data_IF_785617032328
#
_entry.id   IF_785617032328
#
_cell.length_a   1.000
_cell.length_b   1.000
_cell.length_c   1.000
_cell.angle_alpha   90.00
_cell.angle_beta   90.00
_cell.angle_gamma   90.00
#
_symmetry.space_group_name_H-M   'P 1'
#
loop_
_entity.id
_entity.type
_entity.pdbx_description
1 polymer ?
#
# COMPACT_ATOMS: atom_id res chain seq x y z
N UNK A 1 9.80 2.63 31.69
CA UNK A 1 8.89 1.59 30.39
C UNK A 1 9.24 1.61 29.54
N UNK A 2 10.81 2.04 28.61
CA UNK A 2 10.83 2.42 26.86
C UNK A 2 9.83 1.40 26.18
N UNK A 3 9.38 1.90 26.22
CA UNK A 3 8.42 1.02 24.79
C UNK A 3 9.51 0.92 23.31
N UNK A 4 9.66 -0.68 23.38
CA UNK A 4 10.22 -1.18 22.17
C UNK A 4 9.73 -0.03 20.73
N UNK A 5 11.01 0.76 20.26
CA UNK A 5 10.79 1.18 18.87
C UNK A 5 10.08 0.44 17.69
N UNK A 6 8.95 0.62 17.94
CA UNK A 6 8.14 -0.72 16.64
C UNK A 6 8.32 0.22 15.96
N UNK A 7 8.86 0.04 14.15
CA UNK A 7 9.18 0.63 13.04
C UNK A 7 7.31 0.47 12.68
N UNK A 8 7.22 1.17 11.43
CA UNK A 8 5.80 1.02 10.58
C UNK A 8 5.60 -0.48 10.95
N UNK A 9 4.22 -0.83 10.85
CA UNK A 9 3.92 -2.09 10.74
C UNK A 9 4.04 -2.79 9.04
N UNK A 10 4.70 -3.44 9.18
CA UNK A 10 4.96 -4.61 7.84
C UNK A 10 3.54 -4.83 6.76
N UNK A 11 3.74 -4.78 5.47
CA UNK A 11 2.94 -5.55 4.71
C UNK A 11 3.12 -6.75 3.97
N UNK A 12 2.01 -7.97 4.35
CA UNK A 12 2.07 -9.04 4.35
C UNK A 12 1.17 -9.33 2.85
N UNK A 13 1.24 -10.66 2.47
CA UNK A 13 0.88 -10.99 1.33
C UNK A 13 0.82 -12.14 1.03
N UNK A 14 0.03 -12.92 0.92
CA UNK A 14 -0.39 -14.96 0.55
C UNK A 14 0.03 -14.73 -0.88
N UNK A 15 1.22 -15.95 -1.39
CA UNK A 15 1.47 -16.37 -2.34
C UNK A 15 0.22 -17.68 -3.01
N UNK A 16 0.16 -17.81 -3.84
CA UNK A 16 -0.82 -18.55 -4.34
C UNK A 16 0.10 -19.81 -5.23
N UNK A 17 -0.28 -20.52 -5.62
CA UNK A 17 0.23 -21.78 -6.76
C UNK A 17 -0.02 -21.14 -8.19
N UNK A 18 0.77 -21.70 -8.96
CA UNK A 18 0.94 -21.67 -10.18
C UNK A 18 -0.37 -22.26 -10.74
N UNK A 19 -1.76 -21.66 -11.39
CA UNK A 19 -3.02 -22.03 -11.88
C UNK A 19 -2.78 -24.27 -12.82
N UNK A 20 -1.65 -24.37 -12.97
CA UNK A 20 -1.36 -25.32 -13.64
C UNK A 20 -0.84 -26.44 -13.19
N UNK A 21 -0.25 -26.15 -11.78
CA UNK A 21 -0.04 -27.10 -10.62
C UNK A 21 -1.47 -27.69 -10.11
N UNK A 22 -1.79 -28.57 -10.48
CA UNK A 22 -2.56 -29.92 -10.36
C UNK A 22 -3.29 -30.11 -9.15
N UNK A 23 -2.97 -29.20 -8.17
CA UNK A 23 -3.48 -29.50 -6.54
C UNK A 23 -4.99 -28.44 -6.48
N UNK A 24 -6.09 -29.50 -6.20
CA UNK A 24 -7.25 -29.37 -6.46
C UNK A 24 -7.78 -28.33 -5.23
N UNK A 25 -7.22 -27.65 -4.53
CA UNK A 25 -7.31 -26.22 -3.29
C UNK A 25 -6.26 -25.40 -3.41
N UNK A 26 -7.02 -24.92 -3.22
CA UNK A 26 -6.58 -22.93 -2.87
C UNK A 26 -5.26 -23.27 -2.15
N UNK A 27 -4.35 -24.08 -2.04
CA UNK A 27 -3.07 -23.96 -0.52
C UNK A 27 -2.00 -22.96 -1.16
N UNK A 28 -2.06 -22.05 -0.04
CA UNK A 28 -0.92 -21.01 -0.04
C UNK A 28 0.58 -21.50 -0.05
N UNK A 29 1.26 -21.02 -1.38
CA UNK A 29 2.50 -21.91 -1.42
C UNK A 29 3.52 -20.72 0.13
N UNK A 30 3.42 -19.70 0.24
CA UNK A 30 4.19 -18.81 1.08
C UNK A 30 3.36 -17.41 1.48
N UNK A 31 4.28 -16.84 1.74
CA UNK A 31 4.27 -15.70 2.51
C UNK A 31 4.97 -14.73 1.83
N UNK A 32 4.77 -13.29 1.20
CA UNK A 32 6.01 -12.36 1.52
C UNK A 32 5.26 -11.09 2.43
N UNK A 33 6.50 -10.87 3.11
CA UNK A 33 6.70 -10.23 3.79
C UNK A 33 7.18 -8.36 3.14
N UNK A 34 6.83 -6.97 3.53
CA UNK A 34 7.43 -6.06 2.61
C UNK A 34 7.46 -4.12 3.65
N UNK A 35 8.32 -3.80 3.59
CA UNK A 35 8.41 -2.85 4.03
C UNK A 35 9.13 -1.38 2.94
N UNK A 36 7.85 -0.75 2.76
CA UNK A 36 8.43 0.63 2.35
C UNK A 36 9.49 1.62 2.68
N UNK A 37 10.67 1.95 2.68
CA UNK A 37 11.32 2.83 2.23
C UNK A 37 10.63 4.19 2.10
N UNK A 38 10.69 5.57 3.18
CA UNK A 38 9.65 7.11 2.89
C UNK A 38 10.90 8.13 3.10
N UNK A 39 10.95 8.42 2.43
CA UNK A 39 11.14 9.95 3.08
C UNK A 39 10.47 10.93 3.93
N UNK A 40 10.95 11.76 4.53
CA UNK A 40 10.88 12.62 5.52
C UNK A 40 9.18 13.19 5.13
N UNK A 41 9.11 13.77 4.22
CA UNK A 41 7.93 13.78 2.89
C UNK A 41 7.04 12.83 2.96
N UNK A 42 6.98 11.90 3.30
CA UNK A 42 6.16 10.68 2.62
C UNK A 42 6.24 9.39 1.53
N UNK A 43 7.20 10.66 0.64
CA UNK A 43 7.31 9.85 -0.68
C UNK A 43 8.41 8.35 -0.76
N UNK A 44 7.94 7.73 -1.53
CA UNK A 44 8.67 6.30 -1.49
C UNK A 44 10.08 6.33 -1.82
N UNK A 45 10.80 5.82 -1.49
CA UNK A 45 12.37 5.93 -1.54
C UNK A 45 12.73 4.66 -2.17
N UNK A 46 12.31 3.39 -1.58
CA UNK A 46 12.74 2.46 -1.69
C UNK A 46 11.97 1.43 -1.04
N UNK A 47 11.96 -0.52 -1.05
CA UNK A 47 11.24 -1.60 -1.29
C UNK A 47 12.31 -2.50 -0.47
N UNK A 48 11.98 -3.00 0.85
CA UNK A 48 12.67 -4.37 1.20
C UNK A 48 11.51 -5.22 1.42
N UNK A 49 11.87 -6.31 1.44
CA UNK A 49 11.29 -7.94 1.29
C UNK A 49 11.51 -8.75 1.84
N UNK A 50 11.17 -9.93 2.51
CA UNK A 50 11.10 -11.06 2.25
C UNK A 50 10.41 -11.85 2.29
N UNK A 51 10.65 -13.58 1.72
CA UNK A 51 9.59 -14.43 1.52
C UNK A 51 9.63 -15.84 2.50
N UNK A 52 8.76 -16.55 2.41
CA UNK A 52 8.80 -17.51 3.32
C UNK A 52 8.01 -18.38 2.21
N UNK A 53 8.77 -20.32 2.73
CA UNK A 53 8.19 -21.10 2.30
C UNK A 53 8.46 -22.17 3.29
N UNK A 54 7.59 -23.22 3.39
CA UNK A 54 8.11 -24.67 4.28
C UNK A 54 9.49 -24.99 4.15
N UNK A 55 9.98 -24.90 2.64
CA UNK A 55 10.78 -25.98 1.94
C UNK A 55 12.39 -25.08 2.36
N UNK A 56 12.37 -23.40 2.17
CA UNK A 56 13.09 -22.52 1.95
C UNK A 56 13.04 -22.05 3.16
N UNK A 57 12.09 -21.78 4.17
CA UNK A 57 12.32 -21.03 5.01
C UNK A 57 12.34 -19.50 4.62
N UNK A 58 13.04 -18.01 5.69
CA UNK A 58 13.27 -17.18 5.14
C UNK A 58 13.83 -16.94 4.70
N UNK A 59 13.79 -15.54 3.06
CA UNK A 59 14.66 -15.56 2.27
C UNK A 59 14.51 -13.92 1.69
N UNK A 60 15.21 -13.28 1.25
CA UNK A 60 15.22 -12.08 0.58
C UNK A 60 14.36 -11.99 -0.50
N UNK A 61 13.17 -11.19 -0.56
CA UNK A 61 12.70 -11.67 -1.72
C UNK A 61 12.07 -10.77 -2.85
N UNK A 62 13.28 -9.86 -2.96
CA UNK A 62 13.51 -8.33 -3.63
C UNK A 62 12.86 -9.00 -5.30
N UNK A 63 13.66 -10.26 -6.10
CA UNK A 63 12.45 -10.32 -7.45
C UNK A 63 10.96 -10.32 -7.37
N UNK A 64 10.40 -11.18 -6.59
CA UNK A 64 9.45 -11.65 -6.03
C UNK A 64 8.56 -10.34 -5.79
N UNK A 65 9.06 -9.54 -4.79
CA UNK A 65 8.46 -8.25 -4.84
C UNK A 65 8.36 -7.18 -5.51
N UNK A 66 9.38 -7.17 -6.73
CA UNK A 66 9.12 -6.70 -8.02
C UNK A 66 7.99 -7.41 -9.22
N UNK A 67 8.28 -8.76 -8.73
CA UNK A 67 7.18 -9.42 -10.09
C UNK A 67 5.91 -9.06 -9.36
N UNK A 68 5.54 -9.03 -8.36
CA UNK A 68 4.04 -8.89 -7.98
C UNK A 68 4.19 -7.41 -8.07
N UNK A 69 4.43 -6.61 -8.70
CA UNK A 69 3.87 -5.13 -9.62
C UNK A 69 4.16 -5.14 -10.60
N UNK A 70 5.02 -6.04 -11.36
CA UNK A 70 5.39 -5.75 -12.98
C UNK A 70 4.65 -6.71 -13.64
N UNK A 71 4.78 -7.95 -13.56
CA UNK A 71 4.59 -9.28 -14.26
C UNK A 71 2.97 -9.94 -13.75
N UNK A 72 2.22 -9.55 -14.54
CA UNK A 72 0.41 -9.86 -14.97
C UNK A 72 0.05 -11.69 -14.61
N UNK A 73 1.09 -12.53 -14.35
CA UNK A 73 0.87 -13.76 -13.62
C UNK A 73 0.95 -13.73 -12.10
N UNK A 74 2.19 -12.94 -12.06
CA UNK A 74 2.61 -12.67 -10.45
C UNK A 74 1.32 -12.18 -10.05
N UNK A 75 0.68 -10.45 -10.07
CA UNK A 75 -0.09 -10.27 -10.03
C UNK A 75 -1.71 -10.89 -9.78
N UNK A 76 -1.44 -12.03 -10.15
CA UNK A 76 -3.23 -12.98 -9.95
C UNK A 76 -2.64 -13.66 -8.87
N UNK A 77 -1.38 -14.26 -8.65
CA UNK A 77 -1.19 -15.19 -7.40
C UNK A 77 -0.92 -14.79 -6.54
N UNK A 78 -0.90 -12.99 -5.82
CA UNK A 78 -0.88 -12.39 -4.66
C UNK A 78 -1.75 -11.80 -4.16
N UNK A 79 -1.84 -12.14 -2.38
CA UNK A 79 -3.23 -11.77 -2.50
C UNK A 79 -2.56 -10.64 -0.96
N UNK A 80 -2.88 -9.39 -0.88
CA UNK A 80 -2.66 -8.49 -0.25
C UNK A 80 -3.78 -9.05 1.30
N UNK A 81 -2.53 -9.89 2.61
CA UNK A 81 -3.22 -10.19 4.09
C UNK A 81 -3.13 -9.49 5.01
N UNK A 82 -3.60 -9.21 5.83
CA UNK A 82 -3.32 -9.12 7.68
C UNK A 82 -1.81 -9.70 8.27
N UNK A 83 -1.51 -9.26 9.40
CA UNK A 83 -0.45 -10.12 9.62
C UNK A 83 -1.30 -11.28 10.58
N UNK A 84 -2.13 -11.39 11.15
CA UNK A 84 -2.66 -12.43 11.28
C UNK A 84 -3.31 -13.88 10.92
N UNK A 85 -3.55 -13.15 9.53
CA UNK A 85 -4.35 -14.24 8.16
C UNK A 85 -2.45 -14.70 8.03
N UNK A 86 -2.04 -13.81 8.19
CA UNK A 86 -0.29 -14.66 7.12
C UNK A 86 0.33 -15.45 8.50
N UNK A 87 0.02 -15.22 9.65
CA UNK A 87 0.21 -16.02 10.85
C UNK A 87 -0.67 -17.48 11.10
N UNK A 88 -1.91 -17.57 10.56
CA UNK A 88 -3.27 -18.36 10.59
C UNK A 88 -2.22 -19.56 9.55
N UNK A 89 -1.57 -18.80 8.11
CA UNK A 89 -1.47 -19.53 6.87
C UNK A 89 -0.21 -20.05 6.98
N UNK A 90 1.08 -19.25 8.35
CA UNK A 90 2.20 -20.01 8.25
C UNK A 90 2.22 -20.98 8.99
N UNK A 91 1.55 -21.13 10.29
CA UNK A 91 1.12 -21.97 10.95
C UNK A 91 0.46 -23.24 10.42
N UNK A 92 -0.41 -22.86 9.38
CA UNK A 92 -0.94 -23.66 8.96
C UNK A 92 -0.14 -24.54 7.68
N UNK A 93 1.11 -24.26 7.16
CA UNK A 93 2.14 -24.68 6.47
C UNK A 93 2.89 -25.52 7.23
N UNK A 94 2.97 -25.75 8.64
CA UNK A 94 3.95 -26.25 9.22
C UNK A 94 4.98 -25.57 9.69
N UNK A 95 5.07 -23.99 10.03
CA UNK A 95 5.80 -22.45 10.42
C UNK A 95 5.36 -23.07 12.08
N UNK A 96 6.14 -22.59 12.61
CA UNK A 96 5.72 -22.06 14.00
C UNK A 96 4.87 -20.56 13.76
N UNK A 97 5.04 -19.99 15.44
CA UNK A 97 4.82 -18.52 15.31
C UNK A 97 5.33 -17.75 14.52
N UNK A 98 4.37 -16.52 13.46
CA UNK A 98 4.96 -16.24 12.74
C UNK A 98 6.50 -15.45 13.64
N UNK A 99 7.24 -14.61 13.02
CA UNK A 99 8.65 -13.85 14.15
C UNK A 99 7.76 -12.53 14.38
N UNK A 100 8.10 -11.91 15.10
CA UNK A 100 7.99 -10.21 15.36
C UNK A 100 8.68 -9.60 14.16
N UNK A 101 7.92 -8.40 14.07
CA UNK A 101 8.66 -7.61 12.99
C UNK A 101 9.50 -7.08 12.70
N UNK A 102 10.39 -6.78 13.81
CA UNK A 102 12.01 -6.87 14.32
C UNK A 102 12.54 -7.99 13.38
N UNK A 103 12.35 -9.26 14.14
CA UNK A 103 13.11 -10.35 13.22
C UNK A 103 12.82 -10.62 11.91
N UNK A 104 11.50 -10.16 11.27
CA UNK A 104 11.79 -10.15 10.02
C UNK A 104 12.18 -9.21 9.23
N UNK A 105 12.63 -8.02 9.81
CA UNK A 105 13.55 -7.21 8.70
C UNK A 105 14.76 -7.46 8.83
N UNK A 106 14.96 -8.59 9.68
CA UNK A 106 16.85 -9.34 10.00
C UNK A 106 17.61 -9.85 8.17
N UNK A 107 15.63 -10.37 7.57
CA UNK A 107 15.90 -11.13 6.42
C UNK A 107 15.57 -9.78 5.12
N UNK A 108 15.62 -8.74 5.18
CA UNK A 108 15.54 -7.84 4.35
C UNK A 108 17.21 -7.62 3.77
N UNK A 109 17.57 -8.19 2.63
CA UNK A 109 19.13 -8.56 2.57
C UNK A 109 19.30 -8.03 1.21
N UNK A 110 17.90 -7.03 0.19
CA UNK A 110 18.18 -6.57 -1.02
C UNK A 110 17.05 -5.77 -1.03
N UNK A 111 17.59 -4.54 -0.73
CA UNK A 111 17.08 -3.34 -0.41
C UNK A 111 16.71 -2.63 -1.97
N UNK A 112 15.55 -2.82 -2.88
CA UNK A 112 15.28 -1.97 -4.30
C UNK A 112 14.85 -0.82 -3.99
N UNK A 113 15.83 0.55 -4.29
CA UNK A 113 15.78 1.76 -4.50
C UNK A 113 14.21 1.91 -5.69
N UNK A 114 13.61 2.74 -5.38
CA UNK A 114 12.89 3.84 -6.26
C UNK A 114 12.85 4.99 -6.73
N UNK A 115 13.27 5.04 -7.52
CA UNK A 115 13.44 6.62 -8.75
C UNK A 115 12.64 7.13 -7.99
N UNK A 116 12.96 8.58 -7.34
CA UNK A 116 11.83 9.51 -7.06
C UNK A 116 12.20 10.92 -7.86
N UNK A 117 10.86 11.42 -8.56
CA UNK A 117 11.22 12.57 -9.61
C UNK A 117 11.03 13.72 -8.80
N UNK A 118 11.58 14.55 -9.38
CA UNK A 118 10.62 16.16 -8.62
C UNK A 118 9.42 16.27 -8.81
N UNK A 119 8.57 16.95 -7.83
CA UNK A 119 7.05 16.86 -7.55
C UNK A 119 6.60 17.76 -9.38
N UNK A 120 6.43 17.26 -9.75
CA UNK A 120 5.29 18.39 -10.63
C UNK A 120 4.43 18.96 -10.25
N UNK A 121 4.40 20.16 -9.98
CA UNK A 121 3.11 21.00 -9.32
C UNK A 121 1.38 20.91 -10.15
N UNK A 122 0.48 20.00 -9.38
CA UNK A 122 -0.48 20.02 -9.73
C UNK A 122 -1.53 20.66 -9.01
N UNK A 123 -1.91 21.68 -9.15
CA UNK A 123 -2.45 22.68 -8.92
C UNK A 123 -2.36 24.40 -8.55
N UNK A 124 -2.60 24.97 -7.75
CA UNK A 124 -2.12 26.05 -7.23
C UNK A 124 -1.25 26.07 -6.65
N UNK A 125 -0.70 27.13 -6.22
CA UNK A 125 1.05 27.22 -5.52
C UNK A 125 0.75 27.30 -4.70
N UNK A 126 -0.35 28.55 -4.13
CA UNK A 126 -0.11 28.98 -2.94
C UNK A 126 -1.49 27.86 -2.36
N UNK A 127 -1.36 28.25 -0.97
CA UNK A 127 -2.83 26.99 -0.10
C UNK A 127 -3.68 28.22 0.04
N UNK A 128 -5.09 27.52 0.25
CA UNK A 128 -6.10 28.88 0.70
C UNK A 128 -6.06 29.38 1.51
N UNK A 129 -6.81 30.23 1.80
CA UNK A 129 -6.99 31.42 3.20
C UNK A 129 -7.04 30.37 4.34
N UNK A 130 -6.41 30.31 5.15
CA UNK A 130 -6.56 30.04 6.72
C UNK A 130 -5.76 28.64 6.46
N UNK A 131 -5.14 28.24 5.76
CA UNK A 131 -4.22 27.06 5.35
C UNK A 131 -2.29 27.63 5.17
N UNK A 132 -1.12 26.65 6.27
CA UNK A 132 -0.44 27.04 6.24
C UNK A 132 0.43 26.48 4.92
N UNK A 133 -0.20 25.62 4.63
CA UNK A 133 0.90 24.57 3.32
C UNK A 133 -0.35 23.99 2.46
N UNK A 134 -0.03 23.16 1.29
CA UNK A 134 -1.06 22.73 0.35
C UNK A 134 -0.19 21.25 -0.23
N UNK A 135 -0.08 20.25 0.26
CA UNK A 135 0.48 18.39 -0.35
C UNK A 135 -0.59 17.66 -1.33
N UNK A 136 -0.03 17.48 -2.24
CA UNK A 136 -0.47 16.54 -3.09
C UNK A 136 0.13 15.83 -3.30
N UNK A 137 -0.40 14.00 -2.90
CA UNK A 137 0.11 13.11 -2.93
C UNK A 137 -0.44 11.70 -4.57
N UNK A 138 0.28 11.15 -4.64
CA UNK A 138 -0.56 10.23 -5.17
C UNK A 138 0.22 8.60 -5.10
N UNK A 139 -0.63 7.61 -4.83
CA UNK A 139 -0.55 6.43 -4.16
C UNK A 139 -0.64 5.31 -5.49
N UNK A 140 0.57 4.95 -6.22
CA UNK A 140 0.12 3.89 -7.21
C UNK A 140 -0.55 2.70 -6.97
N UNK A 141 -0.99 1.80 -7.53
CA UNK A 141 -1.40 0.26 -7.55
C UNK A 141 -0.89 -0.55 -8.62
N UNK A 142 -1.03 -1.95 -8.23
CA UNK A 142 -0.39 -2.75 -9.46
C UNK A 142 -2.21 -3.79 -8.76
N UNK A 143 -2.66 -4.71 -9.64
CA UNK A 143 -3.80 -4.79 -9.34
C UNK A 143 -4.96 -3.91 -10.02
N UNK A 144 -6.21 -5.19 -10.02
CA UNK A 144 -7.58 -4.28 -10.29
C UNK A 144 -8.56 -4.64 -9.14
N UNK A 145 -9.65 -3.70 -9.52
CA UNK A 145 -10.45 -3.91 -8.24
C UNK A 145 -11.76 -4.27 -9.12
N UNK A 146 -12.94 -4.98 -8.34
CA UNK A 146 -13.62 -5.40 -8.97
C UNK A 146 -15.12 -4.66 -8.85
N UNK A 147 -15.95 -4.36 -9.61
CA UNK A 147 -17.08 -3.27 -9.55
C UNK A 147 -18.07 -3.48 -8.18
N UNK A 148 -17.69 -4.43 -7.39
CA UNK A 148 -18.53 -4.69 -6.19
C UNK A 148 -17.51 -4.11 -5.09
N UNK A 149 -16.43 -4.22 -5.16
CA UNK A 149 -14.84 -3.79 -3.96
C UNK A 149 -14.89 -2.28 -4.19
N UNK A 150 -15.37 -1.60 -5.54
CA UNK A 150 -15.40 -0.07 -5.88
C UNK A 150 -16.80 -0.13 -5.07
N UNK A 151 -17.89 -0.30 -5.58
CA UNK A 151 -19.39 -0.01 -4.84
C UNK A 151 -18.66 -0.19 -3.57
N UNK A 152 -18.30 -0.51 -2.58
CA UNK A 152 -18.15 -1.00 -1.80
C UNK A 152 -16.74 0.38 -0.47
N UNK A 153 -15.87 0.71 -1.64
CA UNK A 153 -15.74 1.66 -1.10
C UNK A 153 -16.24 3.00 -1.43
N UNK A 154 -16.80 3.04 -2.86
CA UNK A 154 -17.75 4.46 -2.33
C UNK A 154 -18.83 4.70 -0.60
N UNK A 155 -19.18 3.19 -0.67
CA UNK A 155 -20.31 3.89 0.72
C UNK A 155 -18.79 3.90 1.79
N UNK A 156 -18.46 2.94 1.96
CA UNK A 156 -17.15 3.43 3.04
C UNK A 156 -17.01 4.54 3.11
N UNK A 157 -16.41 5.37 1.89
CA UNK A 157 -15.62 6.70 1.94
C UNK A 157 -16.89 7.73 1.59
N UNK A 158 -17.87 7.37 1.70
CA UNK A 158 -19.41 7.74 1.30
C UNK A 158 -19.58 9.38 0.19
N UNK A 159 -18.95 8.50 -0.88
CA UNK A 159 -18.95 9.41 -1.67
C UNK A 159 -19.80 9.47 -2.46
N UNK A 160 -19.87 11.21 -2.73
CA UNK A 160 -21.21 11.69 -3.36
C UNK A 160 -21.81 11.15 -4.26
N UNK A 161 -23.30 10.87 -5.04
CA UNK A 161 -23.75 10.86 -6.43
C UNK A 161 -23.28 11.90 -6.79
N UNK A 162 -22.79 11.46 -8.24
CA UNK A 162 -22.78 12.27 -8.80
C UNK A 162 -21.24 13.45 -9.30
N UNK A 163 -20.17 12.06 -8.37
CA UNK A 163 -18.87 12.56 -8.73
C UNK A 163 -18.48 12.48 -10.44
N UNK A 164 -17.13 12.84 -10.66
CA UNK A 164 -16.72 13.69 -12.05
C UNK A 164 -17.09 11.67 -12.55
N UNK A 165 -17.20 11.33 -13.80
CA UNK A 165 -17.16 10.17 -14.65
C UNK A 165 -15.43 9.26 -14.29
N UNK A 166 -14.97 10.59 -13.94
CA UNK A 166 -12.92 9.81 -13.96
C UNK A 166 -12.59 9.49 -12.62
N UNK A 167 -13.39 9.40 -11.58
CA UNK A 167 -13.56 9.43 -10.00
C UNK A 167 -14.58 7.73 -10.35
N UNK A 168 -13.16 7.03 -9.57
CA UNK A 168 -13.91 5.88 -9.40
C UNK A 168 -14.80 5.92 -7.51
N UNK A 169 -14.00 6.07 -6.50
CA UNK A 169 -14.72 6.56 -5.56
C UNK A 169 -13.83 8.16 -4.37
N UNK A 170 -14.34 8.71 -3.93
CA UNK A 170 -13.82 9.97 -3.35
C UNK A 170 -13.99 9.98 -1.68
N UNK A 171 -13.23 10.62 -1.32
CA UNK A 171 -13.65 11.13 0.21
C UNK A 171 -12.73 12.50 0.71
N UNK A 172 -13.49 12.39 1.75
CA UNK A 172 -12.83 13.98 3.28
C UNK A 172 -12.63 13.72 4.22
N UNK A 173 -12.03 14.19 5.10
CA UNK A 173 -11.62 13.90 6.43
C UNK A 173 -11.32 16.02 7.17
N UNK A 174 -11.64 15.73 7.74
CA UNK A 174 -11.19 17.36 8.60
C UNK A 174 -10.89 16.68 9.70
N UNK A 175 -9.48 16.68 10.10
CA UNK A 175 -8.65 16.43 11.52
C UNK A 175 -7.65 17.43 12.28
N UNK A 176 -8.42 17.15 13.52
CA UNK A 176 -7.41 18.95 13.77
C UNK A 176 -7.39 20.40 13.21
N UNK A 177 -8.18 20.06 12.32
CA UNK A 177 -7.96 21.65 11.51
C UNK A 177 -7.50 21.36 9.77
N UNK A 178 -6.54 19.90 10.48
CA UNK A 178 -6.77 19.92 8.73
C UNK A 178 -7.86 19.33 7.84
N UNK A 179 -7.31 19.70 6.37
CA UNK A 179 -8.28 19.14 5.82
C UNK A 179 -7.82 17.92 4.71
N UNK A 180 -8.07 16.88 4.73
CA UNK A 180 -8.07 15.62 3.62
C UNK A 180 -9.05 15.62 2.51
N UNK A 181 -8.51 15.21 1.26
CA UNK A 181 -9.70 14.80 0.35
C UNK A 181 -8.65 14.34 -0.67
N UNK A 182 -9.09 12.95 -0.76
CA UNK A 182 -9.05 11.92 -1.73
C UNK A 182 -9.95 11.30 -3.34
N UNK A 183 -9.19 11.16 -4.10
CA UNK A 183 -9.76 10.91 -5.45
C UNK A 183 -9.50 9.33 -5.78
N UNK A 184 -9.99 8.18 -5.64
CA UNK A 184 -9.45 7.40 -6.28
C UNK A 184 -10.21 6.97 -7.66
N UNK A 185 -8.69 6.43 -8.71
CA UNK A 185 -9.41 6.80 -9.94
C UNK A 185 -8.29 6.26 -10.92
N UNK A 186 -8.56 5.78 -12.60
CA UNK A 186 -7.70 5.21 -13.00
C UNK A 186 -6.75 5.86 -14.09
N UNK A 187 -5.81 5.54 -13.90
CA UNK A 187 -4.62 6.81 -14.78
C UNK A 187 -3.71 5.51 -15.56
N UNK A 188 -3.10 6.09 -16.89
CA UNK A 188 -2.22 5.77 -17.92
C UNK A 188 -3.01 4.73 -19.03
N UNK A 189 -2.35 4.62 -20.00
CA UNK A 189 -3.21 3.80 -20.98
C UNK A 189 -3.28 2.27 -20.40
N UNK A 190 -2.19 1.72 -19.74
CA UNK A 190 -2.45 0.44 -18.71
C UNK A 190 -3.74 0.55 -17.52
N UNK A 191 -4.07 1.36 -17.41
CA UNK A 191 -5.41 1.86 -16.91
C UNK A 191 -5.47 1.47 -14.61
N UNK A 192 -3.60 1.99 -14.41
CA UNK A 192 -3.36 1.63 -13.29
C UNK A 192 -4.44 1.93 -12.58
N UNK A 193 -4.22 1.54 -10.92
CA UNK A 193 -5.07 2.69 -10.06
C UNK A 193 -4.04 4.01 -9.63
N UNK A 194 -4.58 4.71 -9.19
CA UNK A 194 -3.86 5.30 -8.19
C UNK A 194 -5.15 6.73 -7.44
N UNK A 195 -4.26 6.48 -6.18
CA UNK A 195 -5.49 7.23 -5.04
C UNK A 195 -4.32 8.68 -5.06
N UNK A 196 -5.25 10.02 -5.31
CA UNK A 196 -4.85 11.60 -5.11
C UNK A 196 -5.18 11.77 -4.13
N UNK A 197 -4.30 12.06 -3.26
CA UNK A 197 -4.81 12.45 -1.93
C UNK A 197 -4.30 14.26 -1.91
N UNK A 198 -5.08 15.10 -1.98
CA UNK A 198 -4.77 16.75 -1.51
C UNK A 198 -4.70 16.45 0.43
N UNK A 199 -3.71 17.33 0.76
CA UNK A 199 -3.96 17.45 2.25
C UNK A 199 -3.57 19.40 2.27
N UNK A 200 -4.83 19.85 3.03
CA UNK A 200 -4.53 21.46 3.29
C UNK A 200 -4.19 21.27 4.84
N UNK A 201 -2.91 21.63 5.50
CA UNK A 201 -2.10 21.76 6.54
C UNK A 201 -2.59 22.90 6.94
N UNK A 202 -2.87 22.97 8.56
CA UNK A 202 -2.67 24.50 9.12
C UNK A 202 -1.50 24.75 10.12
N UNK A 203 -0.86 23.71 10.00
CA UNK A 203 0.85 24.16 10.72
C UNK A 203 1.74 23.33 10.21
N UNK A 204 3.16 23.20 10.64
CA UNK A 204 4.19 22.13 9.44
C UNK A 204 4.37 20.38 11.02
N UNK A 205 3.27 20.56 11.33
CA UNK A 205 2.85 18.83 11.82
C UNK A 205 2.11 18.19 10.52
N UNK A 206 3.14 17.50 10.24
CA UNK A 206 2.99 16.47 9.34
C UNK A 206 2.26 14.83 9.91
N UNK A 207 2.07 14.66 11.33
CA UNK A 207 1.74 13.51 11.84
C UNK A 207 0.32 12.63 11.52
N UNK A 208 -0.75 13.61 11.17
CA UNK A 208 -2.18 13.23 10.67
C UNK A 208 -2.07 12.83 9.17
N UNK A 209 -1.41 13.43 8.43
CA UNK A 209 -1.00 13.11 7.05
C UNK A 209 -0.71 11.90 6.78
N UNK A 210 0.83 11.42 7.36
CA UNK A 210 1.44 10.27 7.44
C UNK A 210 0.37 9.29 7.90
N UNK A 211 -0.39 9.14 8.76
CA UNK A 211 -1.40 8.45 9.41
C UNK A 211 -2.69 8.31 8.45
N UNK A 212 -3.44 9.26 7.86
CA UNK A 212 -4.30 9.80 6.82
C UNK A 212 -3.35 8.29 5.40
N UNK A 213 -2.43 9.17 4.95
CA UNK A 213 -1.97 8.20 3.65
C UNK A 213 -1.50 6.67 4.15
N UNK A 214 -1.38 6.43 5.25
CA UNK A 214 -1.01 5.20 5.95
C UNK A 214 -2.32 4.26 5.58
N UNK A 215 -3.40 4.86 6.09
CA UNK A 215 -5.07 4.39 6.72
C UNK A 215 -5.43 4.26 5.24
N UNK A 216 -5.43 5.02 4.63
CA UNK A 216 -6.11 4.78 2.82
C UNK A 216 -5.39 3.87 2.23
N UNK A 217 -4.18 3.75 2.35
CA UNK A 217 -3.23 3.04 1.64
C UNK A 217 -3.95 1.20 1.84
N UNK A 218 -4.07 1.11 3.35
CA UNK A 218 -4.49 0.09 4.21
C UNK A 218 -6.13 -0.16 3.64
N UNK A 219 -6.91 0.42 3.59
CA UNK A 219 -7.73 0.44 3.10
C UNK A 219 -7.78 -0.07 1.96
N UNK A 220 -6.94 0.08 0.93
CA UNK A 220 -7.34 0.06 -0.74
C UNK A 220 -6.44 -1.64 -0.64
N UNK A 221 -5.49 -1.92 0.13
CA UNK A 221 -4.97 -3.17 0.03
C UNK A 221 -5.75 -4.15 0.64
N UNK A 222 -6.90 -4.01 2.10
CA UNK A 222 -7.84 -4.59 1.95
C UNK A 222 -9.00 -4.95 1.20
N UNK A 223 -8.81 -4.59 0.06
CA UNK A 223 -9.72 -3.99 -1.27
C UNK A 223 -9.04 -5.01 -2.30
N UNK A 224 -7.63 -5.68 -2.18
CA UNK A 224 -6.99 -6.63 -3.02
C UNK A 224 -5.93 -5.89 -3.81
N UNK A 225 -5.61 -4.30 -4.10
CA UNK A 225 -4.67 -3.70 -4.41
C UNK A 225 -3.14 -3.49 -3.72
N UNK A 226 -2.29 -3.65 -4.64
CA UNK A 226 -0.78 -3.47 -4.36
C UNK A 226 -0.34 -2.55 -4.24
N UNK A 227 0.08 -1.65 -3.35
CA UNK A 227 0.96 -0.38 -3.59
C UNK A 227 2.07 -0.87 -3.99
N UNK A 228 2.78 0.22 -4.91
CA UNK A 228 3.85 0.45 -5.95
C UNK A 228 4.81 1.79 -5.43
N UNK A 229 4.28 2.91 -4.84
CA UNK A 229 4.92 3.97 -4.94
C UNK A 229 4.07 4.93 -4.46
N UNK A 230 4.46 6.36 -3.90
CA UNK A 230 3.79 7.32 -3.26
C UNK A 230 5.00 8.26 -3.46
N UNK A 231 3.95 9.34 -4.41
CA UNK A 231 4.93 10.77 -4.57
C UNK A 231 3.94 11.65 -4.64
N UNK A 232 4.72 12.73 -4.14
CA UNK A 232 4.89 14.06 -3.75
C UNK A 232 4.61 15.00 -5.03
N UNK A 233 3.07 15.81 -5.50
CA UNK A 233 3.30 16.72 -6.42
C UNK A 233 2.74 17.94 -5.93
N UNK A 234 3.18 18.58 -4.97
CA UNK A 234 3.35 19.89 -4.68
C UNK A 234 3.58 19.59 -3.04
#
# INVERSE_FOLDING_TARGET
MLMPDAGPPLDYYLVLPRPDDRSSATTVEGIVVEEFTRHHDFTTTGLDSAGWTPEAGWWSSAALSRGMRTDPEMLTRVLPTSRREAEDVHRALGGWQLPAEKVLRTHFLDHQPIATAPPLRLGPAQPPDGFHERRVYRVLFAKDLRAEQVASLRTAWRTPAGGTAASAATGRLDEHGDQFTWDLRRVGHSLAWCLDVTALLRTDATAALGSTLSELTNVLRRHGLIPVTTERFA
#
